data_IF_704679323208
#
_entry.id   IF_704679323208
#
_cell.length_a   1.000
_cell.length_b   1.000
_cell.length_c   1.000
_cell.angle_alpha   90.00
_cell.angle_beta   90.00
_cell.angle_gamma   90.00
#
_symmetry.space_group_name_H-M   'P 1'
#
loop_
_entity.id
_entity.type
_entity.pdbx_description
1 polymer ?
#
# COMPACT_ATOMS: atom_id res chain seq x y z
N UNK A 1 0.11 -25.66 -0.06
CA UNK A 1 -1.10 -24.80 0.09
C UNK A 1 -0.53 -23.83 0.68
N UNK A 2 -0.23 -23.32 1.99
CA UNK A 2 0.08 -22.52 2.73
C UNK A 2 0.78 -21.34 1.94
N UNK A 3 2.32 -21.94 1.30
CA UNK A 3 2.83 -21.19 0.42
C UNK A 3 2.17 -20.27 -0.96
N UNK A 4 1.16 -21.02 -1.69
CA UNK A 4 0.46 -20.88 -2.84
C UNK A 4 -0.42 -19.55 -2.20
N UNK A 5 -1.03 -19.58 -1.25
CA UNK A 5 -1.99 -18.82 -0.13
C UNK A 5 -0.87 -17.36 -0.21
N UNK A 6 -0.10 -17.15 0.61
CA UNK A 6 0.92 -16.04 0.94
C UNK A 6 1.24 -15.51 -0.74
N UNK A 7 1.76 -16.38 -1.26
CA UNK A 7 2.17 -15.82 -3.02
C UNK A 7 1.14 -14.89 -3.60
N UNK A 8 0.02 -15.79 -3.49
CA UNK A 8 -1.65 -15.60 -4.19
C UNK A 8 -1.62 -13.67 -3.31
N UNK A 9 -1.25 -13.52 -2.21
CA UNK A 9 -1.87 -12.21 -1.31
C UNK A 9 -0.39 -11.10 -1.51
N UNK A 10 0.25 -11.92 -2.22
CA UNK A 10 1.81 -10.97 -2.84
C UNK A 10 1.42 -10.29 -3.95
N UNK A 11 0.97 -10.97 -4.48
CA UNK A 11 0.66 -10.78 -6.01
C UNK A 11 -0.14 -10.08 -6.32
N UNK A 12 -1.78 -9.79 -5.05
CA UNK A 12 -2.76 -9.30 -5.18
C UNK A 12 -2.42 -8.12 -4.87
N UNK A 13 -1.17 -7.97 -3.54
CA UNK A 13 -1.39 -6.62 -3.61
C UNK A 13 -0.63 -6.00 -4.33
N UNK A 14 0.49 -6.95 -5.13
CA UNK A 14 1.00 -5.79 -6.23
C UNK A 14 0.20 -5.41 -7.44
N UNK A 15 -1.25 -6.28 -8.16
CA UNK A 15 -2.03 -5.45 -8.69
C UNK A 15 -2.84 -4.07 -7.88
N UNK A 16 -3.10 -4.44 -6.57
CA UNK A 16 -3.63 -3.04 -5.76
C UNK A 16 -2.85 -1.97 -5.76
N UNK A 17 -1.15 -2.20 -6.15
CA UNK A 17 -0.44 -1.00 -6.32
C UNK A 17 -0.72 -0.62 -7.36
N UNK A 18 -0.81 -1.50 -9.04
CA UNK A 18 -0.88 -1.20 -10.26
C UNK A 18 -1.88 -0.52 -10.66
N UNK A 19 -3.03 -0.61 -10.11
CA UNK A 19 -3.77 -0.23 -10.33
C UNK A 19 -4.66 1.28 -9.35
N UNK A 20 -3.38 1.44 -8.40
CA UNK A 20 -3.53 2.52 -7.37
C UNK A 20 -4.28 2.40 -6.44
N UNK A 21 -4.50 1.52 -5.92
CA UNK A 21 -5.75 0.91 -4.95
C UNK A 21 -4.87 1.09 -3.61
N UNK A 22 -4.52 1.64 -2.84
CA UNK A 22 -3.17 1.60 -1.90
C UNK A 22 -3.96 1.32 -0.68
N UNK A 23 -5.03 1.72 -0.21
CA UNK A 23 -5.65 0.63 1.14
C UNK A 23 -5.79 -0.13 1.05
N UNK A 24 -6.13 -1.05 0.08
CA UNK A 24 -6.29 -2.12 0.10
C UNK A 24 -4.60 -3.33 0.14
N UNK A 25 -3.58 -2.11 -0.50
CA UNK A 25 -2.44 -2.65 -0.64
C UNK A 25 -2.22 -2.43 0.94
N UNK A 26 -2.37 -1.68 1.88
CA UNK A 26 -1.50 -1.24 2.86
C UNK A 26 -2.58 -2.45 3.82
N UNK A 27 -3.66 -2.63 3.74
CA UNK A 27 -4.17 -3.87 4.43
C UNK A 27 -3.28 -5.55 4.37
N UNK A 28 -2.96 -5.89 3.15
CA UNK A 28 -2.52 -6.74 2.74
C UNK A 28 -1.66 -6.76 3.28
N UNK A 29 -0.19 -5.63 2.87
CA UNK A 29 0.66 -5.62 3.79
C UNK A 29 0.57 -5.98 5.21
N UNK A 30 0.06 -5.24 5.67
CA UNK A 30 -0.69 -5.41 7.35
C UNK A 30 -0.71 -6.42 7.66
N UNK A 31 -1.95 -7.37 7.23
CA UNK A 31 -2.35 -8.75 7.50
C UNK A 31 -1.06 -9.86 7.28
N UNK A 32 0.12 -9.92 6.22
CA UNK A 32 0.94 -10.45 6.07
C UNK A 32 2.19 -10.65 6.89
N UNK A 33 2.11 -9.15 7.63
CA UNK A 33 3.21 -8.55 8.84
C UNK A 33 2.55 -8.98 10.04
N UNK A 34 1.53 -9.36 10.14
CA UNK A 34 0.60 -9.89 11.92
C UNK A 34 1.86 -11.20 11.86
N UNK A 35 1.57 -11.43 13.39
CA UNK A 35 2.61 -12.39 14.29
C UNK A 35 2.31 -13.92 13.65
N UNK A 36 0.97 -13.98 13.51
CA UNK A 36 0.50 -15.66 12.88
C UNK A 36 0.84 -15.58 11.45
N UNK A 37 1.15 -14.83 10.98
CA UNK A 37 1.75 -14.77 9.28
C UNK A 37 3.16 -15.19 9.44
N UNK A 38 3.95 -13.69 9.62
CA UNK A 38 5.16 -13.43 9.77
C UNK A 38 5.97 -14.32 10.24
N UNK A 39 5.90 -14.79 11.37
CA UNK A 39 6.64 -16.31 11.69
C UNK A 39 6.40 -17.60 11.11
N UNK A 40 5.65 -17.96 10.31
CA UNK A 40 6.16 -19.05 9.42
C UNK A 40 6.98 -18.86 8.46
N UNK A 41 8.12 -19.09 9.65
CA UNK A 41 9.44 -19.19 8.78
C UNK A 41 9.72 -19.90 7.56
N UNK A 42 8.96 -21.91 7.40
CA UNK A 42 8.91 -22.57 6.74
C UNK A 42 8.56 -22.00 5.15
N UNK A 43 7.45 -21.53 5.53
CA UNK A 43 6.53 -20.94 4.38
C UNK A 43 7.25 -19.81 3.44
N UNK A 44 7.61 -18.87 4.20
CA UNK A 44 8.45 -17.51 4.01
C UNK A 44 10.13 -17.73 3.21
N UNK A 45 10.55 -19.19 3.84
CA UNK A 45 11.40 -19.49 2.88
C UNK A 45 11.79 -20.76 1.85
N UNK A 46 10.42 -20.51 1.23
CA UNK A 46 10.12 -20.80 0.05
C UNK A 46 8.94 -20.08 -1.08
N UNK A 47 9.41 -18.66 -0.45
CA UNK A 47 8.75 -17.43 -0.97
C UNK A 47 9.79 -16.79 -1.71
N UNK A 48 9.74 -16.20 -2.76
CA UNK A 48 10.18 -14.83 -3.20
C UNK A 48 10.07 -13.80 -2.59
N UNK A 49 10.86 -13.41 -1.03
CA UNK A 49 10.23 -12.63 -0.69
C UNK A 49 10.70 -10.82 -1.14
N UNK A 50 11.58 -11.06 -2.01
CA UNK A 50 11.95 -9.13 -2.49
C UNK A 50 10.18 -8.74 -3.17
N UNK A 51 9.49 -9.63 -3.35
CA UNK A 51 8.16 -8.83 -4.56
C UNK A 51 7.11 -8.39 -2.61
N UNK A 52 7.40 -8.77 -1.90
CA UNK A 52 7.07 -8.89 -0.34
C UNK A 52 7.82 -7.17 -0.21
N UNK A 53 9.22 -7.28 0.17
CA UNK A 53 9.70 -6.28 0.26
C UNK A 53 9.31 -5.04 -0.34
N UNK A 54 9.67 -4.91 -1.70
CA UNK A 54 9.08 -4.32 -2.85
C UNK A 54 7.78 -2.98 -1.94
N UNK A 55 7.28 -4.38 -1.88
CA UNK A 55 5.53 -3.00 -1.50
C UNK A 55 5.39 -2.85 -0.39
N UNK A 56 6.12 -3.12 0.70
CA UNK A 56 6.55 -2.83 1.65
C UNK A 56 7.10 -1.37 2.24
N UNK A 57 8.38 -1.34 1.06
CA UNK A 57 9.19 -0.07 0.64
C UNK A 57 8.31 0.85 0.06
N UNK A 58 6.79 0.55 -0.49
CA UNK A 58 5.61 1.55 -1.32
C UNK A 58 5.41 2.40 -0.03
N UNK A 59 5.03 1.40 0.82
CA UNK A 59 4.27 2.05 1.98
C UNK A 59 4.69 2.46 3.21
N UNK A 60 5.90 2.30 3.24
CA UNK A 60 6.97 2.85 4.08
C UNK A 60 6.78 3.46 4.99
N UNK A 61 6.30 3.93 6.14
CA UNK A 61 5.87 4.83 7.15
C UNK A 61 6.79 6.00 7.27
N UNK A 62 8.23 5.73 7.19
CA UNK A 62 9.40 6.71 6.95
C UNK A 62 9.40 7.86 6.44
N UNK A 63 9.51 9.40 7.15
CA UNK A 63 9.98 10.31 6.19
C UNK A 63 7.83 10.92 5.92
N UNK A 64 7.40 11.06 7.28
CA UNK A 64 6.00 10.89 6.84
C UNK A 64 4.88 10.12 5.59
N UNK A 65 5.37 8.61 5.73
CA UNK A 65 5.38 8.38 3.84
C UNK A 65 5.53 8.61 2.67
N UNK A 66 6.81 8.93 2.50
CA UNK A 66 7.16 10.09 1.32
C UNK A 66 7.29 9.29 0.11
N UNK A 67 7.58 8.07 0.27
CA UNK A 67 7.38 6.63 -0.65
C UNK A 67 6.21 7.03 -1.29
N UNK A 68 5.43 6.50 -0.60
CA UNK A 68 3.74 6.32 -0.87
C UNK A 68 3.49 7.96 -1.46
N UNK A 69 3.61 9.07 -0.98
CA UNK A 69 3.37 10.29 -1.49
C UNK A 69 3.62 10.21 -2.78
N UNK A 70 4.84 10.10 -3.29
CA UNK A 70 5.37 9.77 -4.20
C UNK A 70 4.65 9.24 -5.18
N UNK A 71 4.43 7.91 -4.75
CA UNK A 71 3.84 6.81 -5.76
C UNK A 71 2.27 7.37 -5.74
N UNK A 72 1.54 8.22 -5.24
CA UNK A 72 0.07 8.67 -5.13
C UNK A 72 -0.04 9.63 -5.70
N UNK A 73 1.02 10.68 -5.99
CA UNK A 73 1.05 11.25 -6.87
C UNK A 73 1.30 11.12 -8.32
N UNK A 74 2.14 9.72 -8.56
CA UNK A 74 1.92 9.54 -10.01
C UNK A 74 0.96 8.84 -10.20
N UNK A 75 -0.09 8.64 -9.52
CA UNK A 75 -1.14 7.79 -9.49
C UNK A 75 -1.98 8.36 -10.09
N UNK A 76 -1.94 9.85 -9.34
CA UNK A 76 -3.17 10.75 -10.02
C UNK A 76 -3.11 11.32 -10.98
N UNK A 77 -1.68 11.50 -11.24
CA UNK A 77 -1.26 12.13 -12.83
C UNK A 77 -1.87 11.23 -13.86
N UNK A 78 -1.44 10.08 -13.67
CA UNK A 78 -1.69 8.96 -14.51
C UNK A 78 -3.66 8.71 -14.51
N UNK A 79 -4.05 9.02 -13.52
CA UNK A 79 -5.82 9.27 -13.72
C UNK A 79 -6.45 10.52 -14.87
N UNK A 80 -5.66 11.57 -14.32
CA UNK A 80 -6.53 12.48 -15.20
C UNK A 80 -6.26 12.52 -16.74
N UNK A 81 -4.94 11.74 -16.94
CA UNK A 81 -5.58 11.68 -18.46
C UNK A 81 -5.63 9.94 -19.34
N UNK A 82 -6.37 9.52 -18.07
CA UNK A 82 -6.74 8.27 -18.31
C UNK A 82 -8.21 7.97 -19.84
N UNK A 83 -7.89 7.42 -20.22
CA UNK A 83 -8.89 6.90 -21.79
C UNK A 83 -9.48 5.70 -20.62
N UNK A 84 -8.95 4.72 -20.42
CA UNK A 84 -9.09 3.65 -19.86
C UNK A 84 -10.09 3.38 -18.30
N UNK A 85 -10.77 2.98 -18.28
CA UNK A 85 -11.36 3.26 -16.92
C UNK A 85 -10.37 2.44 -15.39
N UNK A 86 -9.71 1.02 -15.81
CA UNK A 86 -8.68 0.81 -14.76
C UNK A 86 -7.72 2.00 -14.54
N UNK A 87 -7.27 2.43 -14.93
CA UNK A 87 -6.32 3.91 -15.30
C UNK A 87 -6.26 4.73 -14.35
N UNK A 88 -8.18 5.06 -14.08
CA UNK A 88 -9.14 5.99 -13.59
C UNK A 88 -8.82 5.94 -11.78
N UNK A 89 -8.54 4.70 -11.63
CA UNK A 89 -8.87 4.03 -10.22
C UNK A 89 -7.11 5.00 -9.29
N UNK A 90 -7.52 5.49 -8.16
CA UNK A 90 -6.97 5.77 -7.19
C UNK A 90 -7.69 6.11 -5.72
N UNK A 91 -7.60 4.85 -4.70
CA UNK A 91 -7.99 4.53 -3.85
C UNK A 91 -7.10 4.88 -2.63
N UNK A 92 -6.86 6.34 -2.36
CA UNK A 92 -5.92 6.30 -0.81
C UNK A 92 -5.65 5.62 0.01
N UNK A 93 -4.61 5.63 1.19
CA UNK A 93 -4.42 5.05 1.96
C UNK A 93 -5.33 6.32 3.24
N UNK A 94 -6.87 5.62 3.79
CA UNK A 94 -7.38 6.42 4.41
C UNK A 94 -6.81 6.87 5.60
N UNK A 95 -6.42 6.23 6.25
CA UNK A 95 -5.93 6.81 7.68
C UNK A 95 -4.71 7.64 7.71
N UNK A 96 -3.90 7.49 6.53
CA UNK A 96 -3.10 8.85 6.68
C UNK A 96 -3.64 9.79 6.35
N UNK A 97 -4.92 9.88 5.46
CA UNK A 97 -5.24 10.86 4.56
C UNK A 97 -5.86 11.50 5.64
N UNK A 98 -6.97 10.71 6.18
CA UNK A 98 -7.74 11.07 7.65
C UNK A 98 -6.47 12.17 8.78
N UNK A 99 -5.66 11.46 9.22
CA UNK A 99 -4.64 11.94 9.62
C UNK A 99 -3.70 13.30 9.08
N UNK A 100 -3.58 13.44 7.89
CA UNK A 100 -3.34 14.49 7.16
C UNK A 100 -4.30 15.69 7.15
N UNK A 101 -6.11 15.45 7.50
CA UNK A 101 -7.20 16.20 7.31
C UNK A 101 -7.24 16.55 8.65
N UNK A 102 -6.95 15.85 9.59
CA UNK A 102 -6.84 16.68 11.12
C UNK A 102 -5.43 17.65 11.66
N UNK A 103 -4.47 16.88 10.63
CA UNK A 103 -3.41 18.03 11.27
C UNK A 103 -4.09 19.53 10.50
N UNK A 104 -4.53 19.38 9.07
CA UNK A 104 -4.75 20.65 8.90
C UNK A 104 -5.23 21.08 9.37
N UNK A 105 -6.62 20.64 9.89
CA UNK A 105 -7.40 21.14 10.52
C UNK A 105 -7.10 22.10 12.36
N UNK A 106 -6.21 21.66 12.84
CA UNK A 106 -5.56 22.06 13.84
C UNK A 106 -4.87 23.09 13.91
N UNK A 107 -4.11 23.59 12.34
CA UNK A 107 -3.11 24.37 11.87
C UNK A 107 -3.83 25.26 11.71
N UNK A 108 -4.92 25.55 11.32
CA UNK A 108 -6.25 26.25 10.82
C UNK A 108 -6.90 26.96 12.38
N UNK A 109 -7.05 25.99 12.74
CA UNK A 109 -7.87 26.44 14.27
C UNK A 109 -7.24 27.07 15.33
N UNK A 110 -5.87 26.66 15.34
CA UNK A 110 -4.89 27.51 16.14
C UNK A 110 -4.13 29.03 15.41
N UNK A 111 -4.83 29.57 14.41
CA UNK A 111 -4.55 30.76 13.87
C UNK A 111 -6.23 31.94 14.28
#
# INVERSE_FOLDING_TARGET
>A
MRVRVVEYWIETGRECFNIGNFNSLMAIIAGLNMSPISRLKKTWSKIHSGKFAILEHQMDPSSNFSSYRSTLKAAMWRSEGATDQRQRIVIPFFSLLVKDLYFLNQGCSNR
#
